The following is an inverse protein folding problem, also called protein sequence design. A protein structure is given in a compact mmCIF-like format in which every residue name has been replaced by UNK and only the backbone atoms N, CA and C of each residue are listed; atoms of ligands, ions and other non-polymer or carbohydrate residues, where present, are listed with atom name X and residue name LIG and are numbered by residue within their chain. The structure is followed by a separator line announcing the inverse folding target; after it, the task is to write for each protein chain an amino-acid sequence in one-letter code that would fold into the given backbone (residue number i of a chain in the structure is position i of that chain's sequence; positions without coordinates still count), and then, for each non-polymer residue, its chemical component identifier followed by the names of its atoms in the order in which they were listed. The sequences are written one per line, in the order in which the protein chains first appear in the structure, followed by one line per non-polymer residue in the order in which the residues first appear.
data_IF_179815939603
#
_entry.id   IF_179815939603
#
_cell.length_a   1.000
_cell.length_b   1.000
_cell.length_c   1.000
_cell.angle_alpha   90.00
_cell.angle_beta   90.00
_cell.angle_gamma   90.00
#
_symmetry.space_group_name_H-M   'P 1'
#
loop_
_entity.id
_entity.type
_entity.pdbx_description
1 polymer ?
#
# COMPACT_ATOMS: atom_id res chain seq x y z
N UNK A 1 16.88 -15.06 4.71
CA UNK A 1 16.38 -14.33 4.14
C UNK A 1 15.18 -14.54 5.46
N UNK A 2 14.66 -14.01 5.95
CA UNK A 2 13.27 -14.25 6.51
C UNK A 2 11.97 -13.86 6.25
N UNK A 3 11.46 -14.96 5.34
CA UNK A 3 10.35 -15.32 4.51
C UNK A 3 9.10 -14.51 5.19
N UNK A 4 9.37 -13.07 5.34
CA UNK A 4 8.11 -12.72 6.11
C UNK A 4 6.36 -12.92 5.28
N UNK A 5 5.37 -13.11 5.70
CA UNK A 5 4.10 -13.94 5.27
C UNK A 5 3.03 -12.40 4.98
N UNK A 6 3.59 -12.26 3.60
CA UNK A 6 2.24 -10.96 3.27
C UNK A 6 0.89 -11.43 4.06
N UNK A 7 0.52 -10.28 4.57
CA UNK A 7 -1.11 -10.43 5.25
C UNK A 7 -2.26 -10.12 3.87
N UNK A 8 -3.24 -10.42 4.07
CA UNK A 8 -3.82 -10.46 3.20
C UNK A 8 -4.42 -8.71 2.19
N UNK A 9 -4.17 -7.79 3.54
CA UNK A 9 -4.32 -6.48 2.92
C UNK A 9 -2.55 -6.23 2.42
N UNK A 10 -1.61 -6.14 2.84
CA UNK A 10 -0.30 -6.40 1.69
C UNK A 10 -0.57 -6.88 0.15
N UNK A 11 -1.20 -8.28 0.64
CA UNK A 11 -1.48 -8.77 -1.30
C UNK A 11 -2.03 -8.04 -1.49
N UNK A 12 -3.12 -7.51 -1.27
CA UNK A 12 -4.71 -6.36 -1.74
C UNK A 12 -3.92 -5.25 -2.52
N UNK A 13 -2.46 -4.59 -1.68
CA UNK A 13 -1.68 -3.67 -1.98
C UNK A 13 -1.04 -3.64 -3.15
N UNK A 14 0.07 -4.78 -3.01
CA UNK A 14 0.56 -5.90 -3.95
C UNK A 14 -0.19 -5.59 -5.45
N UNK A 15 -1.53 -6.44 -5.61
CA UNK A 15 -2.01 -7.21 -6.44
C UNK A 15 -2.57 -5.22 -6.73
N UNK A 16 -2.99 -4.36 -6.50
CA UNK A 16 -3.46 -3.39 -6.98
C UNK A 16 -2.39 -2.34 -7.23
N UNK A 17 -0.79 -2.06 -6.98
CA UNK A 17 0.23 -1.81 -7.51
C UNK A 17 0.32 -2.92 -8.67
N UNK A 18 0.16 -3.60 -9.00
CA UNK A 18 0.82 -4.92 -10.02
C UNK A 18 -0.47 -4.65 -11.01
N UNK A 19 -1.85 -3.61 -11.14
CA UNK A 19 -2.06 -3.53 -12.49
C UNK A 19 -1.78 -2.30 -12.90
N UNK A 20 -0.44 -1.34 -12.40
CA UNK A 20 -0.05 -0.66 -13.13
C UNK A 20 1.54 -0.56 -13.04
N UNK A 21 2.03 -1.86 -13.35
CA UNK A 21 2.93 -2.59 -13.33
C UNK A 21 4.10 -2.62 -12.20
N UNK A 22 3.59 -2.01 -10.88
CA UNK A 22 4.53 -1.80 -9.82
C UNK A 22 4.50 -2.40 -8.69
N UNK A 23 3.90 -4.01 -8.55
CA UNK A 23 3.65 -4.23 -8.06
C UNK A 23 4.91 -4.99 -7.32
N UNK A 24 5.86 -5.35 -7.78
CA UNK A 24 7.31 -6.01 -7.35
C UNK A 24 7.78 -4.95 -6.70
N UNK A 25 7.91 -3.15 -6.47
CA UNK A 25 8.31 -2.11 -5.94
C UNK A 25 7.55 -2.27 -4.78
N UNK A 26 5.98 -1.91 -4.42
CA UNK A 26 5.03 -2.39 -3.46
C UNK A 26 5.28 -3.68 -2.56
N UNK A 27 6.12 -4.35 -2.98
CA UNK A 27 6.08 -5.74 -2.42
C UNK A 27 7.20 -5.58 -1.75
N UNK A 28 8.74 -5.22 -2.23
CA UNK A 28 9.66 -4.73 -1.78
C UNK A 28 9.96 -3.51 -0.55
N UNK A 29 8.95 -2.57 -1.01
CA UNK A 29 8.52 -1.74 0.30
C UNK A 29 8.16 -2.01 1.15
N UNK A 30 7.04 -2.88 1.40
CA UNK A 30 6.33 -3.92 2.28
C UNK A 30 7.50 -4.43 2.83
N UNK A 31 7.95 -5.21 2.89
CA UNK A 31 8.97 -6.53 2.94
C UNK A 31 10.42 -5.89 3.87
N UNK A 32 10.68 -4.16 3.05
CA UNK A 32 11.56 -3.63 3.52
C UNK A 32 11.40 -2.59 5.14
N UNK A 33 11.31 -2.98 6.26
CA UNK A 33 10.97 -2.01 7.67
C UNK A 33 11.01 -0.61 7.85
N UNK A 34 12.28 -0.21 6.74
CA UNK A 34 12.70 0.93 6.92
C UNK A 34 11.93 2.01 6.35
N UNK A 35 10.88 1.18 5.32
CA UNK A 35 10.28 1.68 4.56
C UNK A 35 8.31 2.20 4.94
N UNK A 36 8.90 1.71 6.45
CA UNK A 36 6.75 2.10 7.17
C UNK A 36 5.70 2.00 6.28
N UNK A 37 5.90 0.86 5.02
CA UNK A 37 5.02 0.61 4.45
C UNK A 37 3.96 -0.38 5.23
N UNK A 38 4.73 -1.09 5.64
CA UNK A 38 3.86 -2.47 6.43
C UNK A 38 2.97 -1.87 7.54
N UNK A 39 3.35 -0.97 8.65
CA UNK A 39 3.08 0.22 9.27
C UNK A 39 1.80 0.97 8.78
N UNK A 40 1.71 1.49 7.75
CA UNK A 40 0.85 2.45 7.34
C UNK A 40 -0.75 1.01 6.49
N UNK A 41 -0.11 0.02 5.91
CA UNK A 41 -0.89 -0.79 5.36
C UNK A 41 -2.06 -1.64 6.32
N UNK A 42 -1.06 -1.54 7.53
CA UNK A 42 -1.93 -1.99 8.98
C UNK A 42 -2.76 -1.36 9.80
N UNK A 43 -1.97 0.14 9.71
CA UNK A 43 -3.23 0.94 10.24
C UNK A 43 -4.42 1.58 8.99
N UNK A 44 -3.93 1.67 8.03
CA UNK A 44 -5.48 1.86 7.00
C UNK A 44 -6.47 0.28 6.83
N UNK A 45 -7.18 1.16 6.56
CA UNK A 45 -8.76 0.59 6.57
C UNK A 45 -8.53 -0.19 5.22
N UNK A 46 -9.57 -1.80 4.65
CA UNK A 46 -9.36 -2.01 3.44
C UNK A 46 -10.29 -1.41 2.48
N UNK A 47 -11.21 -0.32 2.82
CA UNK A 47 -11.96 0.64 2.20
C UNK A 47 -11.19 1.71 1.50
N UNK A 48 -9.94 2.01 2.68
CA UNK A 48 -9.29 3.17 2.17
C UNK A 48 -7.78 2.60 1.31
N UNK A 49 -7.14 1.72 1.25
CA UNK A 49 -6.68 0.55 0.51
C UNK A 49 -6.75 0.64 -1.05
N UNK A 50 -7.44 1.44 -1.57
CA UNK A 50 -7.75 1.26 -3.22
C UNK A 50 -6.83 2.47 -3.34
N UNK A 51 -6.58 1.84 -5.07
CA UNK A 51 -5.35 3.31 -5.38
C UNK A 51 -6.70 4.06 -5.82
N UNK A 52 -6.84 5.26 -4.90
CA UNK A 52 -6.73 6.63 -5.58
C UNK A 52 -6.16 6.98 -6.82
N UNK A 53 -6.36 7.57 -7.85
CA UNK A 53 -5.67 8.48 -8.88
C UNK A 53 -5.13 9.80 -8.45
N UNK A 54 -5.60 9.93 -7.28
CA UNK A 54 -4.60 11.19 -6.40
C UNK A 54 -3.23 11.72 -7.27
N UNK A 55 -3.41 12.17 -7.86
CA UNK A 55 -1.59 12.77 -7.84
C UNK A 55 -1.53 13.67 -6.67
N UNK A 56 -1.04 13.14 -5.57
CA UNK A 56 -0.35 13.58 -4.95
C UNK A 56 0.83 13.48 -4.26
N UNK A 57 1.92 14.65 -4.56
CA UNK A 57 3.38 14.82 -5.03
C UNK A 57 3.92 14.33 -3.34
N UNK A 58 3.07 13.98 -2.57
CA UNK A 58 3.47 13.21 -1.15
C UNK A 58 2.47 12.71 -0.62
N UNK A 59 2.93 11.26 -0.34
CA UNK A 59 2.47 10.45 0.43
C UNK A 59 1.09 10.19 0.34
N UNK A 60 -0.29 10.47 -1.06
CA UNK A 60 -1.30 10.72 -0.58
C UNK A 60 -2.45 9.43 -0.56
N UNK A 61 -2.42 9.01 0.48
CA UNK A 61 -3.82 8.49 0.79
C UNK A 61 -4.80 10.05 0.81
N UNK A 62 -5.93 9.57 -0.04
CA UNK A 62 -7.13 10.66 -0.24
C UNK A 62 -8.24 10.31 0.70
N UNK A 63 -8.09 11.39 1.99
CA UNK A 63 -9.32 11.22 3.07
C UNK A 63 -10.11 11.98 2.02
N UNK A 64 -11.73 12.03 1.39
CA UNK A 64 -12.76 12.65 0.90
C UNK A 64 -13.14 13.13 2.46
N UNK A 65 -12.99 14.45 2.76
CA UNK A 65 -13.82 15.18 3.74
C UNK A 65 -15.37 15.06 2.57
N UNK A 66 -16.51 14.61 3.33
CA UNK A 66 -18.01 15.13 2.72
C UNK A 66 -18.70 16.22 3.52
N UNK A 67 -18.84 17.44 3.02
CA UNK A 67 -19.49 18.53 3.16
C UNK A 67 -20.84 18.81 2.80
#
# INVERSE_FOLDING_TARGET
MQVKVLTEKEQQVISEYDKYGVGEIAKHNILNPNSGWSEIIAETSIEELTVGTGHNSNNGFCHRHLH
#
